data_IF_323546780332
#
_entry.id   IF_323546780332
#
_cell.length_a   1.000
_cell.length_b   1.000
_cell.length_c   1.000
_cell.angle_alpha   90.00
_cell.angle_beta   90.00
_cell.angle_gamma   90.00
#
_symmetry.space_group_name_H-M   'P 1'
#
loop_
_entity.id
_entity.type
_entity.pdbx_description
1 polymer ?
#
# COMPACT_ATOMS: atom_id res chain seq x y z
N UNK A 1 3.87 -17.67 -11.69
CA UNK A 1 3.07 -16.57 -11.65
C UNK A 1 2.93 -15.71 -10.78
N UNK A 2 2.49 -16.57 -9.57
CA UNK A 2 2.64 -15.26 -8.28
C UNK A 2 4.18 -14.94 -7.31
N UNK A 3 5.19 -16.02 -7.34
CA UNK A 3 6.40 -15.76 -6.96
C UNK A 3 7.32 -14.71 -8.54
N UNK A 4 6.83 -15.07 -9.52
CA UNK A 4 7.54 -13.75 -10.40
C UNK A 4 7.04 -12.70 -10.31
N UNK A 5 5.68 -11.70 -10.05
CA UNK A 5 5.04 -11.03 -9.58
C UNK A 5 5.61 -10.34 -8.10
N UNK A 6 5.67 -11.31 -7.44
CA UNK A 6 6.54 -10.65 -6.22
C UNK A 6 7.96 -10.42 -6.24
N UNK A 7 8.51 -10.76 -7.33
CA UNK A 7 9.71 -10.46 -7.42
C UNK A 7 10.10 -9.07 -8.72
N UNK A 8 9.19 -8.97 -9.58
CA UNK A 8 8.81 -7.83 -9.91
C UNK A 8 8.45 -6.92 -9.45
N UNK A 9 7.58 -6.77 -8.32
CA UNK A 9 7.17 -5.61 -7.51
C UNK A 9 8.35 -5.05 -6.99
N UNK A 10 9.15 -5.92 -6.19
CA UNK A 10 10.66 -4.73 -5.84
C UNK A 10 11.52 -4.42 -6.32
N UNK A 11 11.70 -4.89 -8.01
CA UNK A 11 12.23 -4.21 -9.07
C UNK A 11 11.42 -3.49 -9.59
N UNK A 12 9.99 -3.41 -9.87
CA UNK A 12 9.80 -2.42 -10.68
C UNK A 12 9.11 -1.10 -9.71
N UNK A 13 9.18 -1.22 -8.19
CA UNK A 13 9.26 -0.52 -7.46
C UNK A 13 10.07 0.73 -6.88
N UNK A 14 11.92 -0.47 -7.15
CA UNK A 14 13.00 0.36 -7.59
C UNK A 14 13.00 1.53 -8.71
N UNK A 15 12.15 1.19 -9.72
CA UNK A 15 12.43 1.37 -11.40
C UNK A 15 11.73 2.97 -11.08
N UNK A 16 10.42 2.43 -10.42
CA UNK A 16 9.66 4.00 -10.57
C UNK A 16 10.13 4.93 -9.60
N UNK A 17 10.55 4.43 -8.37
CA UNK A 17 11.36 5.31 -7.63
C UNK A 17 12.67 6.31 -7.78
N UNK A 18 13.15 5.48 -8.76
CA UNK A 18 14.82 5.64 -9.20
C UNK A 18 13.99 7.12 -10.62
N UNK A 19 12.89 6.72 -11.39
CA UNK A 19 11.94 7.85 -12.35
C UNK A 19 11.39 8.38 -11.79
N UNK A 20 10.76 8.79 -10.91
CA UNK A 20 10.66 9.92 -10.06
C UNK A 20 11.28 10.87 -9.57
N UNK A 21 12.70 10.30 -8.86
CA UNK A 21 13.57 10.78 -8.77
C UNK A 21 14.17 11.88 -9.86
N UNK A 22 14.41 11.14 -11.14
CA UNK A 22 14.62 11.95 -11.94
C UNK A 22 13.79 12.85 -12.73
N UNK A 23 12.86 12.65 -12.62
CA UNK A 23 11.61 13.51 -13.07
C UNK A 23 11.13 14.76 -11.88
N UNK A 24 12.32 14.96 -10.76
CA UNK A 24 12.26 15.95 -9.77
C UNK A 24 10.78 16.00 -8.94
N UNK A 25 10.16 14.55 -8.69
CA UNK A 25 8.60 14.10 -7.80
C UNK A 25 9.57 13.22 -6.85
N UNK A 26 8.27 13.41 -5.73
CA UNK A 26 9.55 12.53 -4.38
C UNK A 26 7.94 11.95 -3.53
N UNK A 27 6.85 11.76 -4.68
CA UNK A 27 5.43 11.38 -3.43
C UNK A 27 5.07 10.50 -4.56
N UNK A 28 4.47 9.19 -3.84
CA UNK A 28 3.69 8.05 -4.78
C UNK A 28 2.85 7.75 -3.79
N UNK A 29 1.51 7.37 -4.19
CA UNK A 29 0.55 7.10 -3.97
C UNK A 29 0.52 4.98 -4.34
N UNK A 30 0.97 4.17 -3.70
CA UNK A 30 0.67 2.68 -4.24
C UNK A 30 -0.56 2.04 -4.44
N UNK A 31 -1.46 1.42 -5.84
CA UNK A 31 -2.72 1.46 -6.28
C UNK A 31 -2.50 0.36 -5.35
N UNK A 32 -3.56 0.22 -4.97
CA UNK A 32 -4.33 -1.23 -3.56
C UNK A 32 -5.58 -1.52 -4.27
N UNK A 33 -5.88 -2.23 -4.86
CA UNK A 33 -7.11 -2.86 -5.47
C UNK A 33 -7.16 -4.47 -4.28
N UNK A 34 -8.82 -5.25 -4.37
CA UNK A 34 -8.90 -6.29 -4.40
C UNK A 34 -8.01 -7.54 -4.76
N UNK A 35 -7.40 -7.46 -6.05
CA UNK A 35 -6.64 -7.93 -6.76
C UNK A 35 -4.88 -7.89 -6.52
N UNK A 36 -4.60 -6.62 -6.02
CA UNK A 36 -3.29 -6.36 -5.30
C UNK A 36 -3.31 -6.60 -4.08
N UNK A 37 -1.84 -6.90 -3.82
CA UNK A 37 -1.83 -7.10 -1.80
C UNK A 37 -1.42 -5.59 -1.85
N UNK A 38 -1.55 -5.03 -0.49
CA UNK A 38 -1.10 -3.79 0.48
C UNK A 38 0.41 -3.51 0.10
N UNK A 39 0.65 -2.09 0.25
CA UNK A 39 1.52 -1.50 0.28
C UNK A 39 2.72 -2.38 1.62
N UNK A 40 2.26 -2.48 2.55
CA UNK A 40 3.00 -3.42 3.90
C UNK A 40 3.02 -4.49 3.78
N UNK A 41 2.53 -5.32 2.47
CA UNK A 41 2.52 -6.39 2.75
C UNK A 41 4.01 -7.54 2.03
N UNK A 42 4.75 -6.78 2.03
CA UNK A 42 6.02 -6.52 1.33
C UNK A 42 6.80 -5.35 2.00
N UNK A 43 7.73 -6.58 3.12
CA UNK A 43 8.81 -5.48 3.76
C UNK A 43 9.43 -4.56 2.71
N UNK A 44 9.91 -5.12 2.33
CA UNK A 44 10.96 -4.53 1.27
C UNK A 44 10.24 -3.33 0.55
N UNK A 45 9.21 -3.18 0.40
CA UNK A 45 8.69 -1.43 -0.14
C UNK A 45 8.93 -0.78 0.37
N UNK A 46 8.89 -0.44 2.08
CA UNK A 46 8.98 0.61 2.70
C UNK A 46 10.17 1.12 2.95
N UNK A 47 11.56 0.03 2.98
CA UNK A 47 12.98 -0.16 2.64
C UNK A 47 13.22 0.79 1.35
N UNK A 48 12.78 0.76 0.25
CA UNK A 48 12.55 1.09 -1.18
C UNK A 48 12.58 2.59 -0.74
N UNK A 49 11.46 2.72 -0.71
CA UNK A 49 10.94 3.88 -0.42
C UNK A 49 11.84 4.66 0.19
N UNK A 50 12.55 4.28 1.46
CA UNK A 50 13.04 5.67 2.26
C UNK A 50 14.35 5.04 1.82
N UNK A 51 14.90 4.63 1.50
CA UNK A 51 16.25 4.11 0.27
C UNK A 51 16.55 5.80 -0.40
N UNK A 52 14.97 5.52 -1.54
CA UNK A 52 15.48 6.95 -2.23
C UNK A 52 14.27 8.07 -1.56
N UNK A 53 14.56 8.25 -0.80
CA UNK A 53 13.20 9.34 0.07
C UNK A 53 11.95 9.82 -0.26
N UNK A 54 11.48 8.56 -1.29
CA UNK A 54 10.10 8.95 -1.57
C UNK A 54 9.28 8.98 -0.32
N UNK A 55 8.33 10.19 -0.32
CA UNK A 55 7.14 10.32 0.52
C UNK A 55 6.17 9.25 -0.27
N UNK A 56 5.55 8.32 0.33
CA UNK A 56 4.54 7.53 0.57
C UNK A 56 3.35 8.22 0.87
N UNK A 57 2.16 8.12 0.22
CA UNK A 57 0.58 8.08 0.42
C UNK A 57 -0.27 7.85 0.39
N UNK A 58 -1.76 7.51 0.48
CA UNK A 58 -2.90 6.77 0.28
C UNK A 58 -4.22 7.93 0.16
N UNK A 59 -4.69 7.27 -0.81
CA UNK A 59 -6.10 8.27 -1.55
C UNK A 59 -7.46 7.65 -1.25
N UNK A 60 -8.66 8.33 -1.28
CA UNK A 60 -9.59 7.37 -1.33
C UNK A 60 -9.97 6.36 -0.24
N UNK A 61 -10.13 5.22 -0.46
CA UNK A 61 -10.57 4.41 1.06
C UNK A 61 -9.85 3.58 1.56
N UNK A 62 -8.06 3.90 1.12
CA UNK A 62 -7.20 3.05 2.01
C UNK A 62 -6.28 4.09 2.43
N UNK A 63 -6.86 4.70 3.52
CA UNK A 63 -6.10 5.85 4.83
C UNK A 63 -4.88 4.17 5.17
N UNK A 64 -3.85 5.40 5.47
CA UNK A 64 -2.56 4.69 6.24
C UNK A 64 -1.85 3.45 5.25
N UNK A 65 -1.93 4.00 4.31
CA UNK A 65 -1.51 2.29 3.49
C UNK A 65 -2.34 1.28 3.35
N UNK A 66 -3.00 0.98 4.11
CA UNK A 66 -3.74 -0.14 4.19
C UNK A 66 -4.74 -0.10 3.18
N UNK A 67 -4.84 -1.47 2.53
CA UNK A 67 -5.96 -2.13 1.41
C UNK A 67 -7.28 -2.70 2.10
N UNK A 68 -8.72 -1.57 2.11
CA UNK A 68 -9.43 -1.83 3.18
C UNK A 68 -9.93 -3.18 1.76
N UNK A 69 -9.66 -3.54 0.86
CA UNK A 69 -10.36 -4.13 -0.37
C UNK A 69 -9.90 -5.95 -0.50
N UNK A 70 -8.63 -5.96 0.44
CA UNK A 70 -7.86 -7.15 0.26
C UNK A 70 -7.41 -7.63 1.62
N UNK A 71 -6.98 -6.69 3.06
CA UNK A 71 -6.85 -7.05 4.41
C UNK A 71 -7.91 -6.52 5.19
N UNK A 72 -9.32 -6.47 4.68
CA UNK A 72 -10.12 -5.88 5.59
C UNK A 72 -11.24 -6.78 5.77
N UNK A 73 -11.53 -7.83 6.70
CA UNK A 73 -12.98 -8.98 6.42
C UNK A 73 -13.75 -8.41 6.95
N UNK A 74 -14.65 -8.10 6.29
CA UNK A 74 -16.29 -7.49 7.03
C UNK A 74 -16.96 -8.85 8.35
N UNK A 75 -16.68 -10.19 7.93
CA UNK A 75 -17.31 -10.88 8.24
C UNK A 75 -16.72 -10.98 9.46
N UNK A 76 -15.59 -10.69 10.15
CA UNK A 76 -14.42 -10.81 11.46
C UNK A 76 -14.23 -9.54 12.02
N UNK A 77 -13.99 -8.76 11.32
CA UNK A 77 -13.83 -7.05 12.00
C UNK A 77 -15.03 -6.49 11.82
N UNK A 78 -15.89 -6.69 11.09
CA UNK A 78 -17.20 -5.93 10.88
C UNK A 78 -17.36 -4.71 9.28
N UNK A 79 -17.95 -3.95 9.64
CA UNK A 79 -17.95 -2.92 8.66
C UNK A 79 -17.18 -1.72 8.45
N UNK A 80 -16.49 -1.82 7.18
CA UNK A 80 -15.32 -0.40 7.00
C UNK A 80 -16.21 1.10 7.29
N UNK A 81 -16.26 1.31 8.72
CA UNK A 81 -17.43 2.51 8.83
C UNK A 81 -17.10 2.99 9.93
N UNK A 82 -16.25 4.61 9.93
CA UNK A 82 -15.93 4.41 11.13
C UNK A 82 -16.98 5.38 12.18
N UNK A 83 -18.40 5.67 11.57
CA UNK A 83 -19.49 5.49 12.21
C UNK A 83 -20.26 4.52 12.93
N UNK A 84 -20.03 3.37 12.66
CA UNK A 84 -21.38 2.42 12.91
C UNK A 84 -19.89 1.88 13.66
N UNK A 85 -18.48 1.40 13.58
CA UNK A 85 -17.61 0.56 13.46
C UNK A 85 -16.49 0.86 14.04
N UNK A 86 -16.46 1.89 14.94
CA UNK A 86 -15.45 2.77 15.31
C UNK A 86 -14.89 2.01 16.26
N UNK A 87 -14.47 0.88 16.71
CA UNK A 87 -13.57 0.49 17.27
C UNK A 87 -13.49 -0.98 17.03
N UNK A 88 -13.62 -1.21 15.90
CA UNK A 88 -13.03 -1.89 14.78
C UNK A 88 -12.02 -1.60 13.89
N UNK A 89 -12.42 -0.29 13.72
CA UNK A 89 -11.36 0.33 12.61
C UNK A 89 -10.50 1.35 13.43
N UNK A 90 -10.22 1.24 15.01
CA UNK A 90 -9.21 1.43 15.87
C UNK A 90 -8.14 1.04 15.75
N UNK A 91 -8.52 -1.03 15.86
CA UNK A 91 -7.52 -2.29 15.60
C UNK A 91 -6.92 -1.86 14.59
N UNK A 92 -6.94 -1.24 13.45
CA UNK A 92 -6.35 -1.29 12.40
C UNK A 92 -4.65 -0.81 12.60
#
# INVERSE_FOLDING_TARGET
VARELQYATFYNLLKICELLLRLKANYLCPAMHSCTKAFNYYPDNKLVADSFAIVMGSVHCEPLLFNNASEWDRKTMGEWNYVTNRDGINKV
#
